data_IF_124339202404
#
_entry.id   IF_124339202404
#
_cell.length_a   1.000
_cell.length_b   1.000
_cell.length_c   1.000
_cell.angle_alpha   90.00
_cell.angle_beta   90.00
_cell.angle_gamma   90.00
#
_symmetry.space_group_name_H-M   'P 1'
#
loop_
_entity.id
_entity.type
_entity.pdbx_description
1 polymer ?
#
# COMPACT_ATOMS: atom_id res chain seq x y z
N UNK A 1 11.21 48.18 -23.57
CA UNK A 1 11.21 47.44 -22.27
C UNK A 1 9.98 46.19 -22.00
N UNK A 2 8.85 46.58 -22.77
CA UNK A 2 7.91 45.21 -22.93
C UNK A 2 7.92 43.86 -23.17
N UNK A 3 9.08 43.93 -24.41
CA UNK A 3 9.45 42.54 -24.57
C UNK A 3 9.76 41.43 -23.96
N UNK A 4 10.97 42.23 -23.11
CA UNK A 4 12.10 41.82 -22.27
C UNK A 4 11.26 41.39 -20.43
N UNK A 5 10.58 42.35 -20.59
CA UNK A 5 9.02 42.05 -19.40
C UNK A 5 8.34 40.59 -19.51
N UNK A 6 7.74 40.57 -20.97
CA UNK A 6 7.07 39.54 -21.31
C UNK A 6 7.89 37.78 -21.36
N UNK A 7 9.42 38.21 -21.93
CA UNK A 7 9.97 36.81 -21.59
C UNK A 7 10.05 36.17 -20.18
N UNK A 8 10.59 37.57 -19.52
CA UNK A 8 11.05 37.19 -18.10
C UNK A 8 9.15 36.25 -17.39
N UNK A 9 8.41 37.14 -17.63
CA UNK A 9 7.43 36.43 -17.10
C UNK A 9 6.73 35.06 -17.59
N UNK A 10 7.38 34.46 -19.32
CA UNK A 10 7.28 33.13 -19.93
C UNK A 10 8.33 32.24 -18.85
N UNK A 11 9.18 32.71 -19.14
CA UNK A 11 10.36 31.84 -18.36
C UNK A 11 9.63 31.52 -16.73
N UNK A 12 9.16 32.56 -15.88
CA UNK A 12 8.97 32.65 -14.64
C UNK A 12 7.63 31.53 -14.75
N UNK A 13 7.10 31.89 -15.51
CA UNK A 13 5.36 30.95 -15.81
C UNK A 13 6.12 29.30 -16.13
N UNK A 14 6.79 29.42 -16.65
CA UNK A 14 7.73 27.81 -17.34
C UNK A 14 8.31 27.21 -16.30
N UNK A 15 9.19 28.32 -15.11
CA UNK A 15 9.69 27.55 -13.79
C UNK A 15 8.96 27.09 -13.19
N UNK A 16 7.76 27.75 -12.76
CA UNK A 16 6.45 27.90 -12.03
C UNK A 16 6.24 26.18 -12.29
N UNK A 17 6.01 25.69 -13.70
CA UNK A 17 5.29 25.08 -14.18
C UNK A 17 6.09 23.30 -14.08
N UNK A 18 7.62 23.72 -14.20
CA UNK A 18 8.09 22.66 -13.90
C UNK A 18 8.21 22.14 -12.25
N UNK A 19 8.01 23.36 -11.52
CA UNK A 19 8.20 23.01 -9.79
C UNK A 19 6.56 22.37 -9.61
N UNK A 20 5.66 22.86 -10.35
CA UNK A 20 4.40 22.33 -9.96
C UNK A 20 4.85 20.76 -10.26
N UNK A 21 5.12 20.26 -11.76
CA UNK A 21 5.17 19.34 -12.58
C UNK A 21 5.89 18.26 -11.45
N UNK A 22 7.02 18.69 -10.83
CA UNK A 22 7.77 18.16 -9.66
C UNK A 22 6.87 17.58 -8.32
N UNK A 23 6.41 18.64 -7.92
CA UNK A 23 5.57 18.68 -6.51
C UNK A 23 4.37 17.35 -7.58
N UNK A 24 3.91 17.56 -8.40
CA UNK A 24 2.78 16.71 -8.88
C UNK A 24 3.20 15.15 -9.00
N UNK A 25 4.40 14.90 -9.67
CA UNK A 25 4.80 13.23 -9.38
C UNK A 25 5.03 13.12 -8.02
N UNK A 26 5.51 13.75 -7.38
CA UNK A 26 5.49 13.78 -5.75
C UNK A 26 4.30 13.15 -4.78
N UNK A 27 3.48 14.10 -5.76
CA UNK A 27 2.16 13.87 -4.56
C UNK A 27 0.87 13.69 -5.37
N UNK A 28 1.18 13.01 -6.36
CA UNK A 28 0.31 12.88 -7.60
C UNK A 28 -1.47 12.14 -6.95
N UNK A 29 -1.18 11.44 -6.04
CA UNK A 29 -2.39 10.80 -4.96
C UNK A 29 -3.25 11.89 -4.89
N UNK A 30 -2.48 12.91 -3.99
CA UNK A 30 -2.84 13.11 -3.08
C UNK A 30 -3.72 15.02 -3.58
N UNK A 31 -3.53 15.43 -4.35
CA UNK A 31 -3.58 16.01 -5.00
C UNK A 31 -4.75 16.01 -6.40
N UNK A 32 -4.92 15.07 -7.39
CA UNK A 32 -5.71 14.81 -7.61
C UNK A 32 -7.13 14.12 -7.12
N UNK A 33 -6.85 13.61 -6.13
CA UNK A 33 -8.14 13.04 -4.73
C UNK A 33 -8.42 14.53 -4.23
N UNK A 34 -7.59 15.66 -3.99
CA UNK A 34 -8.05 16.59 -3.45
C UNK A 34 -8.63 18.07 -4.76
N UNK A 35 -7.88 17.77 -6.03
CA UNK A 35 -9.05 17.95 -7.20
C UNK A 35 -9.93 18.05 -7.31
N UNK A 36 -10.74 16.50 -7.71
CA UNK A 36 -11.65 15.74 -7.57
C UNK A 36 -12.99 16.44 -6.31
N UNK A 37 -12.31 16.10 -5.22
CA UNK A 37 -13.47 16.64 -3.76
C UNK A 37 -13.43 18.08 -4.05
N UNK A 38 -12.30 19.51 -4.56
CA UNK A 38 -12.43 20.40 -4.21
C UNK A 38 -13.98 20.74 -5.72
N UNK A 39 -13.57 20.23 -6.84
CA UNK A 39 -14.42 20.58 -8.16
C UNK A 39 -15.61 19.93 -7.72
N UNK A 40 -16.21 18.65 -6.75
CA UNK A 40 -17.46 18.00 -6.44
C UNK A 40 -18.06 19.65 -5.11
N UNK A 41 -17.43 19.74 -4.56
CA UNK A 41 -17.62 20.47 -3.34
C UNK A 41 -17.68 22.16 -3.96
N UNK A 42 -17.22 22.70 -4.65
CA UNK A 42 -17.42 23.65 -5.72
C UNK A 42 -18.81 24.10 -6.03
N UNK A 43 -19.26 23.07 -6.98
CA UNK A 43 -20.09 22.56 -7.20
C UNK A 43 -21.74 23.04 -6.16
N UNK A 44 -21.44 21.94 -5.25
CA UNK A 44 -22.65 21.36 -4.13
C UNK A 44 -22.51 23.19 -3.73
N UNK A 45 -21.34 24.05 -3.38
CA UNK A 45 -21.59 24.96 -2.87
C UNK A 45 -22.46 26.26 -3.61
N UNK A 46 -21.67 26.28 -5.19
CA UNK A 46 -22.31 27.09 -6.38
C UNK A 46 -23.95 27.06 -6.43
N UNK A 47 -24.33 25.57 -6.11
CA UNK A 47 -26.17 25.13 -6.35
C UNK A 47 -26.59 25.40 -5.04
N UNK A 48 -25.64 25.16 -3.83
CA UNK A 48 -26.80 25.67 -2.17
C UNK A 48 -26.70 26.64 -2.13
N UNK A 49 -25.61 27.40 -2.15
CA UNK A 49 -25.90 29.16 -2.15
C UNK A 49 -27.05 30.03 -3.09
N UNK A 50 -26.96 29.04 -4.31
CA UNK A 50 -27.88 29.94 -5.37
C UNK A 50 -27.02 30.95 -6.29
N UNK A 51 -26.03 30.53 -6.18
CA UNK A 51 -24.40 31.34 -7.62
C UNK A 51 -25.59 30.71 -8.44
N UNK A 52 -25.71 29.79 -8.88
CA UNK A 52 -26.19 29.23 -10.30
C UNK A 52 -27.36 28.68 -10.15
N UNK A 53 -28.30 29.13 -10.99
CA UNK A 53 -29.75 28.31 -11.47
C UNK A 53 -29.93 27.86 -12.34
N UNK A 54 -30.41 26.60 -11.52
CA UNK A 54 -30.40 24.85 -12.30
C UNK A 54 -31.64 24.98 -12.72
N UNK A 55 -32.70 25.83 -12.61
CA UNK A 55 -33.87 26.31 -13.07
C UNK A 55 -34.12 27.23 -13.32
N UNK A 56 -34.18 28.13 -14.71
CA UNK A 56 -34.64 29.12 -15.56
C UNK A 56 -36.10 29.32 -15.38
N UNK A 57 -36.82 29.71 -14.47
CA UNK A 57 -38.29 30.19 -14.39
C UNK A 57 -38.71 28.50 -14.12
N UNK A 58 -39.57 28.18 -15.09
CA UNK A 58 -40.46 27.12 -15.18
C UNK A 58 -39.55 25.27 -16.32
N UNK A 59 -38.35 25.90 -16.65
CA UNK A 59 -37.83 25.26 -17.28
C UNK A 59 -36.21 24.37 -17.42
N UNK A 60 -35.36 23.59 -17.34
CA UNK A 60 -34.34 23.13 -17.06
C UNK A 60 -33.41 24.30 -17.37
N UNK A 61 -32.28 24.82 -17.12
CA UNK A 61 -31.28 25.56 -17.13
C UNK A 61 -30.10 24.36 -18.29
N UNK A 62 -30.49 23.58 -19.59
CA UNK A 62 -29.82 22.69 -19.77
C UNK A 62 -28.14 23.30 -19.77
N UNK A 63 -27.60 24.31 -20.22
CA UNK A 63 -26.09 24.71 -19.99
C UNK A 63 -25.54 24.65 -18.63
N UNK A 64 -26.25 25.23 -17.61
CA UNK A 64 -26.17 24.50 -16.55
C UNK A 64 -25.92 23.49 -15.95
N UNK A 65 -26.84 22.62 -16.26
CA UNK A 65 -26.91 20.87 -15.77
C UNK A 65 -26.15 20.30 -16.65
N UNK A 66 -25.99 20.65 -17.93
CA UNK A 66 -24.27 19.83 -19.04
C UNK A 66 -23.10 20.15 -18.21
N UNK A 67 -22.98 21.33 -18.14
CA UNK A 67 -21.36 21.92 -17.09
C UNK A 67 -21.45 21.34 -16.17
N UNK A 68 -22.73 20.93 -14.87
CA UNK A 68 -22.07 20.25 -13.85
C UNK A 68 -22.09 18.71 -14.00
N UNK A 69 -22.87 18.18 -14.84
CA UNK A 69 -22.58 16.55 -15.34
C UNK A 69 -21.10 16.37 -15.72
N UNK A 70 -20.69 17.30 -16.85
CA UNK A 70 -19.29 17.39 -17.01
C UNK A 70 -18.07 17.17 -16.17
N UNK A 71 -18.69 18.50 -15.52
CA UNK A 71 -17.65 18.51 -14.07
C UNK A 71 -17.64 17.30 -12.84
N UNK A 72 -18.51 16.38 -12.72
CA UNK A 72 -19.10 15.58 -12.50
C UNK A 72 -18.05 13.68 -12.50
N UNK A 73 -18.11 13.86 -14.00
CA UNK A 73 -17.53 13.07 -15.12
C UNK A 73 -16.37 13.50 -15.11
N UNK A 74 -15.62 14.53 -14.91
CA UNK A 74 -14.49 15.34 -15.13
C UNK A 74 -13.95 14.79 -13.85
N UNK A 75 -14.39 14.40 -12.44
CA UNK A 75 -13.59 14.38 -11.02
C UNK A 75 -13.78 12.81 -11.06
N UNK A 76 -14.51 12.31 -11.58
CA UNK A 76 -14.39 10.51 -11.80
C UNK A 76 -13.52 9.81 -12.66
N UNK A 77 -13.12 10.93 -14.16
CA UNK A 77 -12.12 10.65 -14.56
C UNK A 77 -10.37 10.95 -13.81
N UNK A 78 -10.20 11.76 -12.98
CA UNK A 78 -9.49 12.29 -12.39
C UNK A 78 -8.97 11.00 -11.48
N UNK A 79 -10.07 10.87 -10.76
CA UNK A 79 -9.79 9.67 -9.54
C UNK A 79 -9.41 8.32 -10.50
N UNK A 80 -9.88 7.93 -11.20
CA UNK A 80 -9.49 6.68 -12.09
C UNK A 80 -8.38 6.74 -12.61
N UNK A 81 -7.96 7.92 -13.10
CA UNK A 81 -6.37 8.67 -13.34
C UNK A 81 -5.34 8.12 -12.53
N UNK A 82 -5.80 8.88 -11.31
CA UNK A 82 -5.28 9.04 -9.58
C UNK A 82 -5.04 7.09 -9.38
N UNK A 83 -5.88 6.43 -9.76
CA UNK A 83 -5.17 5.27 -9.21
C UNK A 83 -4.49 4.19 -10.98
N UNK A 84 -4.65 4.51 -11.81
CA UNK A 84 -4.05 3.92 -12.93
C UNK A 84 -2.76 4.40 -12.73
N UNK A 85 -2.32 5.93 -12.07
CA UNK A 85 -1.02 6.34 -12.49
C UNK A 85 -0.80 5.53 -11.00
N UNK A 86 -0.81 5.36 -10.14
CA UNK A 86 -0.41 5.14 -8.67
C UNK A 86 -0.12 3.56 -9.18
N UNK A 87 -0.71 2.74 -9.91
CA UNK A 87 -0.62 1.73 -10.03
C UNK A 87 0.93 1.16 -11.29
N UNK A 88 1.14 2.06 -12.20
CA UNK A 88 2.09 2.34 -12.89
C UNK A 88 3.45 2.66 -12.46
N UNK A 89 3.31 3.63 -11.37
CA UNK A 89 4.48 4.27 -10.64
C UNK A 89 5.00 2.34 -9.57
N UNK A 90 3.47 2.25 -9.41
CA UNK A 90 4.64 0.72 -8.27
C UNK A 90 4.79 -0.17 -9.23
N UNK A 91 4.41 -0.18 -10.16
CA UNK A 91 4.86 -1.19 -11.64
C UNK A 91 6.88 -1.01 -11.94
N UNK A 92 6.53 0.49 -11.72
CA UNK A 92 7.92 1.31 -12.23
C UNK A 92 8.95 0.63 -11.01
N UNK A 93 8.67 1.12 -9.83
CA UNK A 93 9.21 1.09 -8.32
C UNK A 93 10.16 -0.69 -8.60
N UNK A 94 8.87 -1.42 -8.52
CA UNK A 94 9.25 -3.00 -8.44
C UNK A 94 9.66 -3.52 -9.67
N UNK A 95 9.95 -2.96 -10.57
CA UNK A 95 11.23 -3.09 -12.19
C UNK A 95 12.39 -2.81 -12.19
N UNK A 96 12.86 -1.52 -10.94
CA UNK A 96 13.96 -0.74 -10.81
C UNK A 96 15.00 -1.40 -9.50
N UNK A 97 14.07 -2.41 -9.05
CA UNK A 97 15.22 -3.34 -8.18
C UNK A 97 16.01 -4.17 -8.97
N UNK A 98 17.02 -3.66 -8.91
CA UNK A 98 17.80 -4.94 -9.79
C UNK A 98 17.44 -6.43 -9.31
N UNK A 99 16.93 -7.44 -10.59
CA UNK A 99 16.97 -8.64 -10.09
C UNK A 99 18.36 -9.23 -10.05
N UNK A 100 18.86 -9.54 -8.35
CA UNK A 100 20.21 -10.02 -8.20
C UNK A 100 19.70 -11.46 -8.99
N UNK A 101 20.08 -12.00 -10.07
CA UNK A 101 20.29 -13.51 -10.45
C UNK A 101 21.60 -13.76 -9.62
N UNK A 102 21.73 -14.63 -8.25
CA UNK A 102 22.83 -14.59 -7.58
C UNK A 102 22.94 -16.21 -8.48
N UNK A 103 23.80 -16.25 -9.46
CA UNK A 103 24.57 -17.34 -9.88
C UNK A 103 25.01 -18.49 -8.60
N UNK A 104 24.35 -19.33 -8.52
CA UNK A 104 24.48 -20.41 -7.41
C UNK A 104 26.24 -20.96 -8.00
N UNK A 105 27.11 -20.52 -6.77
CA UNK A 105 27.92 -21.60 -6.82
C UNK A 105 28.07 -21.88 -5.41
N UNK A 106 28.50 -23.50 -5.51
CA UNK A 106 29.02 -24.86 -4.38
C UNK A 106 29.36 -24.16 -3.74
N UNK A 107 29.22 -24.67 -2.25
CA UNK A 107 30.06 -25.52 -1.38
C UNK A 107 29.28 -26.38 -0.09
N UNK A 108 29.25 -27.63 -0.57
CA UNK A 108 29.67 -28.61 0.36
C UNK A 108 29.08 -28.74 1.49
N UNK A 109 28.35 -30.08 1.43
CA UNK A 109 27.72 -30.93 2.31
C UNK A 109 28.07 -31.20 3.44
N UNK A 110 27.40 -31.30 4.55
CA UNK A 110 27.07 -32.43 5.72
C UNK A 110 25.79 -33.09 5.91
N UNK A 111 25.50 -34.22 6.05
CA UNK A 111 24.63 -35.16 6.50
C UNK A 111 23.64 -34.84 7.70
N UNK A 112 22.73 -35.13 7.70
CA UNK A 112 21.07 -35.78 8.67
C UNK A 112 20.67 -34.95 10.04
N UNK A 113 19.87 -33.86 9.79
CA UNK A 113 18.94 -33.72 10.48
C UNK A 113 17.44 -33.07 9.84
N UNK A 114 17.03 -34.03 9.27
CA UNK A 114 15.72 -33.61 9.16
C UNK A 114 14.57 -33.21 9.97
N UNK A 115 14.90 -31.79 9.94
CA UNK A 115 14.13 -30.51 10.18
C UNK A 115 14.98 -29.03 9.93
N UNK A 116 13.19 -28.55 9.37
CA UNK A 116 13.78 -27.18 8.80
C UNK A 116 14.57 -26.05 9.66
N UNK A 117 15.70 -26.35 9.88
CA UNK A 117 16.96 -25.26 10.56
C UNK A 117 16.62 -23.90 9.92
N UNK A 118 15.82 -23.22 11.09
CA UNK A 118 16.07 -21.35 10.51
C UNK A 118 17.24 -20.90 10.38
N UNK A 119 18.01 -20.24 9.55
CA UNK A 119 19.40 -19.59 9.20
C UNK A 119 19.27 -18.56 8.85
N UNK A 120 20.40 -17.76 9.23
CA UNK A 120 20.81 -16.47 9.15
C UNK A 120 19.78 -15.59 9.69
N UNK A 121 19.39 -14.60 9.41
CA UNK A 121 18.42 -13.36 10.40
C UNK A 121 16.95 -13.82 10.30
N UNK A 122 16.42 -15.16 10.03
CA UNK A 122 15.64 -15.38 10.53
C UNK A 122 15.58 -16.43 11.58
N UNK A 123 16.59 -16.97 12.37
CA UNK A 123 17.01 -17.97 13.52
C UNK A 123 16.77 -16.45 14.64
N UNK A 124 15.65 -16.43 15.14
CA UNK A 124 15.43 -15.62 16.67
C UNK A 124 15.22 -16.71 17.47
N UNK A 125 14.99 -16.18 18.69
CA UNK A 125 14.09 -16.94 19.56
C UNK A 125 12.65 -16.93 19.43
N UNK A 126 12.59 -15.55 19.63
CA UNK A 126 10.90 -15.19 18.91
C UNK A 126 10.62 -16.57 18.45
N UNK A 127 11.17 -16.62 17.13
CA UNK A 127 10.66 -17.17 15.29
C UNK A 127 10.81 -18.18 15.99
N UNK A 128 11.89 -19.29 16.95
CA UNK A 128 11.97 -20.57 16.97
C UNK A 128 10.68 -20.70 17.79
N UNK A 129 10.41 -20.06 19.09
CA UNK A 129 9.00 -20.24 19.79
C UNK A 129 7.39 -20.01 19.22
N UNK A 130 7.81 -19.34 17.87
CA UNK A 130 6.47 -18.94 17.50
C UNK A 130 6.28 -20.14 16.43
N UNK A 131 7.20 -20.38 15.86
CA UNK A 131 7.29 -21.38 14.56
C UNK A 131 6.76 -22.65 15.25
N UNK A 132 7.10 -23.63 16.59
CA UNK A 132 6.99 -24.09 17.10
C UNK A 132 5.48 -24.06 17.48
N UNK A 133 5.19 -23.16 18.00
CA UNK A 133 3.55 -23.24 18.43
C UNK A 133 2.43 -23.27 17.32
N UNK A 134 3.33 -22.66 15.67
CA UNK A 134 2.16 -22.09 15.01
C UNK A 134 2.60 -24.42 14.59
N UNK A 135 2.84 -24.78 14.69
CA UNK A 135 2.90 -26.20 14.09
C UNK A 135 2.14 -27.27 15.12
N UNK A 136 2.40 -27.00 16.33
CA UNK A 136 1.60 -27.70 17.01
C UNK A 136 0.33 -27.35 17.20
N UNK A 137 -0.28 -25.87 16.65
CA UNK A 137 -1.79 -25.56 16.56
C UNK A 137 -2.18 -26.00 15.71
N UNK A 138 -1.32 -26.52 14.61
CA UNK A 138 -1.93 -26.74 13.13
C UNK A 138 -2.08 -25.84 12.08
N UNK A 139 -1.21 -24.34 12.15
CA UNK A 139 -0.87 -23.44 10.85
C UNK A 139 0.02 -23.98 10.21
N UNK A 140 1.20 -24.68 10.60
CA UNK A 140 2.00 -24.54 9.95
C UNK A 140 2.67 -25.78 9.97
N UNK A 141 2.94 -26.58 8.72
CA UNK A 141 3.57 -28.00 8.66
C UNK A 141 4.82 -28.08 8.51
N UNK A 142 5.68 -28.81 8.48
CA UNK A 142 7.15 -29.24 7.60
C UNK A 142 7.15 -29.89 6.82
N UNK A 143 6.90 -29.40 5.08
CA UNK A 143 7.09 -30.34 3.79
C UNK A 143 8.29 -29.99 3.01
N UNK A 144 9.01 -31.02 3.76
CA UNK A 144 10.50 -30.84 3.24
C UNK A 144 11.37 -30.08 3.33
N UNK A 145 12.24 -28.87 2.88
CA UNK A 145 12.21 -27.61 2.83
C UNK A 145 11.71 -26.51 3.06
N UNK A 146 10.55 -26.51 3.16
CA UNK A 146 10.40 -25.19 3.05
C UNK A 146 8.42 -25.46 4.31
N UNK A 147 8.61 -24.43 5.00
CA UNK A 147 6.85 -24.92 5.87
C UNK A 147 5.90 -24.71 4.81
N UNK A 148 4.62 -25.29 5.10
CA UNK A 148 3.48 -25.38 4.79
C UNK A 148 2.52 -24.45 5.14
N UNK A 149 2.15 -22.68 5.04
CA UNK A 149 1.11 -22.63 6.09
C UNK A 149 -0.43 -22.77 5.62
N UNK A 150 -1.29 -23.21 6.58
CA UNK A 150 -2.37 -23.77 6.39
C UNK A 150 -3.66 -22.60 6.38
N UNK A 151 -3.34 -21.17 6.47
CA UNK A 151 -4.24 -20.35 6.61
C UNK A 151 -3.64 -18.99 5.47
N UNK A 152 -4.47 -18.25 5.69
CA UNK A 152 -4.51 -17.08 4.02
C UNK A 152 -2.98 -16.79 4.49
N UNK A 153 -2.63 -16.22 2.62
CA UNK A 153 -1.10 -15.40 3.47
C UNK A 153 -1.66 -14.28 3.78
N UNK A 154 -2.39 -13.68 3.77
CA UNK A 154 -2.59 -11.91 4.89
C UNK A 154 -2.19 -12.41 6.22
N UNK A 155 -2.42 -13.78 6.84
CA UNK A 155 -2.66 -14.01 8.05
C UNK A 155 -1.20 -14.63 8.31
N UNK A 156 -0.20 -15.09 7.51
CA UNK A 156 0.88 -15.32 7.34
C UNK A 156 1.75 -13.99 7.32
N UNK A 157 1.32 -13.65 6.77
CA UNK A 157 2.54 -11.88 7.03
C UNK A 157 2.08 -11.23 8.19
N UNK A 158 0.85 -11.15 8.71
CA UNK A 158 0.50 -10.65 10.11
C UNK A 158 1.51 -11.74 11.41
N UNK A 159 1.80 -12.79 11.57
CA UNK A 159 2.74 -13.64 11.86
C UNK A 159 3.77 -13.04 11.74
N UNK A 160 4.42 -13.36 10.49
CA UNK A 160 5.67 -12.56 10.24
C UNK A 160 6.02 -11.39 10.26
N UNK A 161 5.34 -10.46 10.24
CA UNK A 161 5.88 -8.82 10.62
C UNK A 161 5.85 -8.87 12.36
N UNK A 162 4.68 -9.52 13.00
CA UNK A 162 5.14 -9.78 14.36
C UNK A 162 6.45 -10.18 15.04
N UNK A 163 6.82 -11.30 14.38
CA UNK A 163 7.78 -12.10 14.82
C UNK A 163 9.20 -11.07 14.55
N UNK A 164 9.38 -10.64 13.22
CA UNK A 164 10.58 -9.77 12.57
C UNK A 164 10.28 -8.18 12.51
N UNK A 165 9.21 -7.60 12.50
CA UNK A 165 8.82 -6.58 12.51
C UNK A 165 8.84 -5.81 13.58
N UNK A 166 8.14 -6.19 14.39
CA UNK A 166 7.62 -5.51 15.97
C UNK A 166 6.13 -5.17 15.52
N UNK A 167 5.64 -5.75 14.81
CA UNK A 167 3.98 -5.35 14.68
C UNK A 167 3.25 -5.55 15.55
N UNK A 168 2.19 -5.17 15.52
CA UNK A 168 1.39 -5.13 17.05
C UNK A 168 -0.19 -5.04 16.10
N UNK A 169 -1.02 -5.34 17.31
CA UNK A 169 -2.62 -5.41 16.90
C UNK A 169 -2.86 -3.95 17.41
N UNK A 170 -3.37 -2.60 17.23
CA UNK A 170 -3.84 -1.48 17.90
C UNK A 170 -5.42 -1.62 18.00
N UNK A 171 -6.23 -1.44 19.23
CA UNK A 171 -7.17 -0.95 19.12
C UNK A 171 -7.48 0.29 20.23
N UNK A 172 -8.13 1.34 18.74
CA UNK A 172 -8.60 2.98 19.50
C UNK A 172 -9.55 3.11 20.52
N UNK A 173 -9.45 3.44 21.41
CA UNK A 173 -10.23 4.00 22.52
C UNK A 173 -11.43 4.31 22.24
N UNK A 174 -12.02 4.99 21.15
CA UNK A 174 -13.48 5.01 20.32
C UNK A 174 -13.50 4.11 19.29
N UNK A 175 -12.91 3.04 18.84
CA UNK A 175 -13.30 2.39 18.10
C UNK A 175 -13.53 0.84 18.38
N UNK A 176 -14.47 0.22 17.87
CA UNK A 176 -14.88 -1.15 17.41
C UNK A 176 -13.48 -1.82 17.08
N UNK A 177 -12.36 -1.11 16.13
CA UNK A 177 -11.65 -1.82 15.33
C UNK A 177 -10.82 -2.24 16.13
N UNK A 178 -9.76 -3.16 15.58
CA UNK A 178 -8.78 -3.36 15.41
C UNK A 178 -7.51 -2.83 14.48
N UNK A 179 -6.61 -1.70 14.79
CA UNK A 179 -5.43 -1.80 13.46
C UNK A 179 -4.36 -2.55 12.99
N UNK A 180 -3.57 -3.02 12.21
CA UNK A 180 -2.40 -3.36 12.07
C UNK A 180 -1.22 -2.47 12.34
N UNK A 181 -0.27 -2.03 13.31
CA UNK A 181 0.16 -1.50 13.22
C UNK A 181 1.83 -1.99 13.15
N UNK A 182 2.83 -1.46 11.94
CA UNK A 182 3.70 -1.48 11.42
C UNK A 182 4.83 -1.14 12.55
N UNK A 183 5.70 -2.07 12.78
CA UNK A 183 6.81 -1.64 13.73
C UNK A 183 8.03 -1.31 12.38
N UNK A 184 9.12 -0.94 13.54
CA UNK A 184 9.99 -0.14 12.66
C UNK A 184 11.24 -1.06 12.12
N UNK A 185 11.39 -2.43 12.35
CA UNK A 185 12.41 -2.99 11.82
C UNK A 185 11.98 -3.56 10.42
N UNK A 186 12.98 -4.22 9.49
CA UNK A 186 13.44 -4.49 7.97
C UNK A 186 12.35 -5.61 7.96
N UNK A 187 11.50 -5.71 6.91
CA UNK A 187 10.93 -7.32 6.78
C UNK A 187 11.97 -7.82 6.29
N UNK A 188 12.18 -9.09 6.43
CA UNK A 188 12.66 -10.30 5.44
C UNK A 188 12.29 -10.73 4.72
N UNK A 189 11.50 -10.10 3.35
CA UNK A 189 10.59 -11.21 2.48
C UNK A 189 11.15 -11.82 1.94
N UNK A 190 12.82 -11.77 1.40
CA UNK A 190 13.27 -12.77 0.62
C UNK A 190 13.44 -14.01 0.94
N UNK A 191 13.90 -14.10 2.35
CA UNK A 191 14.15 -15.20 3.17
C UNK A 191 12.75 -15.83 4.00
N UNK A 192 11.87 -15.55 4.22
CA UNK A 192 10.92 -15.77 4.08
C UNK A 192 9.70 -16.12 2.75
N UNK A 193 9.97 -16.11 1.34
CA UNK A 193 9.48 -16.38 1.03
C UNK A 193 10.39 -17.80 0.73
N UNK A 194 11.41 -17.69 0.62
CA UNK A 194 11.93 -19.22 0.49
C UNK A 194 11.86 -20.27 1.41
N UNK A 195 11.58 -19.75 2.71
CA UNK A 195 11.08 -20.47 4.01
C UNK A 195 9.59 -21.00 3.79
N UNK A 196 8.78 -19.97 3.17
CA UNK A 196 7.04 -20.43 2.98
C UNK A 196 6.85 -21.33 1.48
N UNK A 197 8.24 -20.68 0.62
CA UNK A 197 8.04 -21.19 -0.84
C UNK A 197 6.41 -20.95 -1.36
N UNK A 198 6.47 -19.50 -1.16
CA UNK A 198 5.35 -18.18 -1.43
C UNK A 198 6.09 -16.97 -1.32
N UNK A 199 5.10 -16.21 -2.56
CA UNK A 199 6.38 -15.28 -3.13
C UNK A 199 4.97 -14.13 -2.69
N UNK A 200 5.42 -12.88 -2.82
CA UNK A 200 4.91 -11.69 -1.69
C UNK A 200 4.26 -11.54 -0.87
N UNK A 201 4.93 -12.20 0.46
CA UNK A 201 4.41 -12.00 1.95
C UNK A 201 5.00 -11.24 2.48
N UNK A 202 5.64 -10.44 1.79
CA UNK A 202 5.87 -8.43 2.15
C UNK A 202 5.27 -7.65 1.54
N UNK A 203 5.05 -7.75 0.12
CA UNK A 203 3.49 -7.45 -0.08
C UNK A 203 2.46 -7.23 0.23
N UNK A 204 2.19 -8.81 0.53
CA UNK A 204 0.67 -8.74 0.95
C UNK A 204 0.66 -8.53 2.98
N UNK A 205 1.51 -7.80 3.15
CA UNK A 205 2.06 -7.28 4.70
C UNK A 205 1.77 -5.55 4.41
N UNK A 206 2.57 -5.07 3.60
CA UNK A 206 2.31 -3.78 2.83
C UNK A 206 1.21 -3.44 2.66
N UNK A 207 0.15 -3.82 1.62
CA UNK A 207 -1.13 -3.96 1.04
C UNK A 207 -2.55 -3.53 2.51
N UNK A 208 -1.75 -4.07 4.08
CA UNK A 208 -2.61 -3.95 4.90
C UNK A 208 -2.18 -2.70 5.94
N UNK A 209 -1.05 -1.91 5.09
CA UNK A 209 -0.59 -0.78 6.02
C UNK A 209 -2.14 0.32 6.49
N UNK A 210 -1.85 0.64 7.60
CA UNK A 210 -2.71 1.43 7.87
C UNK A 210 -4.17 0.80 7.87
N UNK A 211 -4.83 -0.75 7.62
CA UNK A 211 -5.61 -1.27 8.04
C UNK A 211 -5.78 -2.10 9.03
N UNK A 212 -7.12 -2.38 9.04
CA UNK A 212 -7.38 -3.83 10.18
C UNK A 212 -6.88 -4.52 10.47
N UNK A 213 -6.68 -5.02 11.40
CA UNK A 213 -5.86 -6.71 11.69
C UNK A 213 -6.89 -7.48 10.48
N UNK A 214 -5.82 -8.95 10.23
CA UNK A 214 -6.43 -9.56 9.33
C UNK A 214 -7.59 -10.20 10.45
N UNK A 215 -8.36 -11.62 9.25
CA UNK A 215 -9.39 -12.18 10.65
C UNK A 215 -8.57 -12.93 11.09
N UNK A 216 -9.17 -13.28 11.97
CA UNK A 216 -8.45 -14.86 12.74
C UNK A 216 -7.08 -14.20 13.85
N UNK A 217 -6.68 -12.67 13.58
CA UNK A 217 -5.34 -12.35 14.25
C UNK A 217 -5.36 -13.05 15.86
N UNK A 218 -6.60 -13.05 16.74
CA UNK A 218 -6.36 -13.48 17.76
C UNK A 218 -5.79 -14.84 17.83
N UNK A 219 -5.64 -15.60 16.77
CA UNK A 219 -5.37 -16.85 17.05
C UNK A 219 -3.84 -16.83 17.09
N UNK A 220 -3.17 -16.35 16.39
CA UNK A 220 -2.00 -15.79 15.99
C UNK A 220 -1.39 -14.95 16.99
N UNK A 221 -1.95 -14.43 17.90
CA UNK A 221 -1.51 -13.38 18.79
C UNK A 221 -1.08 -14.53 20.04
N UNK A 222 -2.36 -15.63 20.13
CA UNK A 222 -1.82 -16.62 21.66
C UNK A 222 -0.36 -17.46 21.50
N UNK A 223 0.33 -17.21 20.14
CA UNK A 223 1.75 -17.89 20.22
C UNK A 223 2.53 -16.80 20.37
N UNK A 224 2.59 -15.56 20.55
CA UNK A 224 3.38 -14.23 21.30
C UNK A 224 3.55 -14.31 22.86
N UNK A 225 2.18 -14.72 23.62
CA UNK A 225 1.63 -15.08 24.71
C UNK A 225 3.08 -15.81 25.50
#
# INVERSE_FOLDING_TARGET
MTMLQITFLFIGFFILILVLATIFKRYQRTILWTAAICMFLGVLFSVGFGYIDVIDGDVPNLPVITSIVLIIIGSALLILGAEKLYLKQREKENQSIPVVTSASNAHSADDNATGIVLTGQLKTELAEKVFAKAIEYGYMKEEGSHYKWTESKVLLAYMCGRIYCGDYPERLKMETKTYWKFGMELFPDTELCVLFATSDIGQSRQNRKDLTVPKNFQKIDIFFE
#
